data_IF_870935027029
#
_entry.id   IF_870935027029
#
_cell.length_a   1.000
_cell.length_b   1.000
_cell.length_c   1.000
_cell.angle_alpha   90.00
_cell.angle_beta   90.00
_cell.angle_gamma   90.00
#
_symmetry.space_group_name_H-M   'P 1'
#
loop_
_entity.id
_entity.type
_entity.pdbx_description
1 polymer ?
#
# COMPACT_ATOMS: atom_id res chain seq x y z
N UNK A 1 14.83 0.92 22.84
CA UNK A 1 14.34 0.14 21.74
C UNK A 1 13.43 0.82 21.29
N UNK A 2 13.23 1.13 19.88
CA UNK A 2 11.55 1.79 19.71
C UNK A 2 10.47 0.81 19.31
N UNK A 3 9.22 1.62 19.63
CA UNK A 3 8.08 0.43 19.52
C UNK A 3 7.33 0.50 17.94
N UNK A 4 7.24 -0.74 18.12
CA UNK A 4 6.75 -1.04 16.18
C UNK A 4 5.38 -0.73 16.14
N UNK A 5 4.94 -0.26 15.04
CA UNK A 5 3.79 0.12 14.73
C UNK A 5 3.12 -0.46 13.41
N UNK A 6 1.62 -0.55 13.16
CA UNK A 6 1.34 -0.75 12.07
C UNK A 6 0.16 0.53 11.43
N UNK A 7 -0.22 0.54 9.74
CA UNK A 7 -0.75 1.56 9.39
C UNK A 7 -1.94 0.29 8.99
N UNK A 8 -3.14 1.09 9.65
CA UNK A 8 -4.49 0.34 9.01
C UNK A 8 -5.07 1.26 8.07
N UNK A 9 -5.58 0.76 6.99
CA UNK A 9 -6.61 1.51 6.05
C UNK A 9 -7.95 0.37 5.93
N UNK A 10 -8.64 0.95 6.27
CA UNK A 10 -10.29 0.85 6.43
C UNK A 10 -10.74 0.80 5.04
N UNK A 11 -11.17 0.22 4.18
CA UNK A 11 -11.25 -0.80 2.74
C UNK A 11 -12.49 -1.08 2.37
N UNK A 12 -12.86 -1.24 1.38
CA UNK A 12 -14.07 -1.78 0.82
C UNK A 12 -13.94 -3.89 0.37
N UNK A 13 -12.65 -3.77 -0.35
CA UNK A 13 -11.81 -5.01 -0.57
C UNK A 13 -10.87 -4.65 -0.22
N UNK A 14 -10.20 -5.56 1.03
CA UNK A 14 -8.94 -5.91 1.96
C UNK A 14 -7.87 -6.42 0.84
N UNK A 15 -8.65 -8.04 -0.06
CA UNK A 15 -7.49 -8.49 -0.83
C UNK A 15 -7.12 -7.10 -2.51
N UNK A 16 -8.51 -6.86 -2.95
CA UNK A 16 -7.72 -5.96 -3.62
C UNK A 16 -6.95 -5.11 -3.20
N UNK A 17 -7.10 -4.19 -2.53
CA UNK A 17 -5.92 -2.93 -1.81
C UNK A 17 -4.79 -4.21 -1.77
N UNK A 18 -4.40 -5.09 -1.09
CA UNK A 18 -3.10 -6.07 -0.69
C UNK A 18 -2.27 -6.06 -1.70
N UNK A 19 -3.45 -6.56 -2.57
CA UNK A 19 -2.61 -7.03 -4.16
C UNK A 19 -1.84 -5.95 -4.80
N UNK A 20 -2.57 -4.26 -4.79
CA UNK A 20 -1.90 -3.56 -5.23
C UNK A 20 -0.44 -2.95 -4.71
N UNK A 21 -1.06 -2.82 -3.16
CA UNK A 21 0.17 -1.90 -1.98
C UNK A 21 1.33 -3.30 -1.98
N UNK A 22 1.33 -4.52 -2.02
CA UNK A 22 2.22 -4.85 -2.14
C UNK A 22 2.87 -5.02 -2.93
N UNK A 23 2.95 -5.20 -4.58
CA UNK A 23 3.79 -4.82 -5.47
C UNK A 23 4.28 -3.38 -5.57
N UNK A 24 3.33 -2.09 -4.89
CA UNK A 24 3.68 -0.79 -4.95
C UNK A 24 4.74 -0.51 -3.55
N UNK A 25 5.28 -1.19 -2.66
CA UNK A 25 6.14 -0.82 -1.68
C UNK A 25 7.17 -1.61 -1.83
N UNK A 26 6.88 -2.81 -2.88
CA UNK A 26 7.87 -4.28 -3.11
C UNK A 26 7.75 -4.99 -1.57
N UNK A 27 6.39 -5.00 -1.52
CA UNK A 27 6.13 -5.62 0.40
C UNK A 27 5.72 -7.31 -1.01
N UNK A 28 5.36 -8.23 0.34
CA UNK A 28 4.90 -9.14 0.07
C UNK A 28 3.14 -9.27 1.05
N UNK A 29 2.07 -10.08 0.63
CA UNK A 29 1.15 -10.36 1.35
C UNK A 29 1.92 -11.24 2.83
N UNK A 30 0.88 -10.64 3.42
CA UNK A 30 1.24 -11.86 4.89
C UNK A 30 1.05 -13.23 4.97
N UNK A 31 1.84 -13.94 5.12
CA UNK A 31 1.95 -15.59 4.84
C UNK A 31 1.12 -15.49 6.62
N UNK A 32 -0.03 -16.78 6.20
CA UNK A 32 -1.25 -17.46 7.24
C UNK A 32 0.23 -17.83 8.17
N UNK A 33 -0.70 -18.04 9.51
CA UNK A 33 0.03 -18.63 10.57
C UNK A 33 0.96 -20.21 10.38
N UNK A 34 1.61 -19.90 10.78
CA UNK A 34 2.98 -21.27 10.86
C UNK A 34 1.64 -22.76 11.17
N UNK A 35 2.06 -23.47 10.14
CA UNK A 35 1.24 -25.08 10.08
C UNK A 35 0.14 -24.48 9.14
N UNK A 36 -0.42 -23.79 8.65
CA UNK A 36 -1.08 -23.66 7.54
C UNK A 36 -0.34 -23.29 6.53
N UNK A 37 -0.58 -24.34 5.03
CA UNK A 37 -0.11 -24.17 3.47
C UNK A 37 -1.21 -22.33 2.74
N UNK A 38 -2.04 -22.05 3.89
CA UNK A 38 -2.79 -20.96 3.30
C UNK A 38 -3.96 -20.23 3.65
N UNK A 39 -4.13 -19.03 3.85
CA UNK A 39 -5.26 -18.36 4.49
C UNK A 39 -6.28 -19.24 4.44
N UNK A 40 -7.03 -19.18 3.18
CA UNK A 40 -8.30 -20.13 3.22
C UNK A 40 -8.10 -21.51 4.13
N UNK A 41 -6.99 -22.46 4.31
CA UNK A 41 -7.23 -23.25 4.91
C UNK A 41 -6.86 -22.98 6.55
N UNK A 42 -6.26 -21.79 7.17
CA UNK A 42 -6.11 -21.49 8.43
C UNK A 42 -7.47 -20.71 8.61
N UNK A 43 -8.42 -20.03 7.97
CA UNK A 43 -9.53 -19.32 8.14
C UNK A 43 -10.28 -21.18 8.24
N UNK A 44 -10.43 -22.09 7.13
CA UNK A 44 -11.78 -23.08 7.61
C UNK A 44 -11.54 -23.83 8.55
N UNK A 45 -10.03 -23.93 8.98
CA UNK A 45 -9.64 -24.53 10.91
C UNK A 45 -10.15 -23.86 11.18
N UNK A 46 -10.30 -22.40 11.83
CA UNK A 46 -11.32 -21.63 12.63
C UNK A 46 -12.15 -21.40 12.71
N UNK A 47 -12.98 -21.60 11.21
CA UNK A 47 -14.90 -22.06 11.26
C UNK A 47 -15.14 -20.42 10.89
N UNK A 48 -14.49 -19.82 10.11
CA UNK A 48 -14.62 -18.48 9.71
C UNK A 48 -15.30 -18.90 8.74
N UNK A 49 -16.57 -18.44 7.83
CA UNK A 49 -17.18 -18.89 6.74
C UNK A 49 -16.70 -17.96 5.96
N UNK A 50 -16.75 -18.65 4.48
CA UNK A 50 -16.38 -18.57 3.20
C UNK A 50 -16.51 -16.62 2.91
N UNK A 51 -17.97 -16.42 2.90
CA UNK A 51 -18.18 -14.96 2.86
C UNK A 51 -17.24 -13.96 3.35
N UNK A 52 -16.53 -14.51 4.85
CA UNK A 52 -15.64 -13.05 5.73
C UNK A 52 -14.69 -13.30 5.45
N UNK A 53 -13.74 -14.63 4.41
CA UNK A 53 -12.39 -14.89 4.23
C UNK A 53 -11.68 -13.35 3.52
N UNK A 54 -12.53 -12.49 3.22
CA UNK A 54 -12.17 -11.09 2.49
C UNK A 54 -12.40 -10.13 3.61
N UNK A 55 -12.38 -10.57 4.92
CA UNK A 55 -13.03 -9.17 5.97
C UNK A 55 -11.78 -8.72 6.17
N UNK A 56 -10.57 -9.41 6.10
CA UNK A 56 -8.88 -8.11 6.33
C UNK A 56 -8.47 -8.97 5.33
N UNK A 57 -6.92 -7.66 5.15
CA UNK A 57 -5.74 -8.83 4.36
C UNK A 57 -4.48 -7.82 5.00
N UNK A 58 -3.20 -8.03 4.68
CA UNK A 58 -2.13 -7.53 5.26
C UNK A 58 -1.01 -7.83 4.38
N UNK A 59 0.12 -6.77 3.77
CA UNK A 59 1.48 -7.04 3.69
C UNK A 59 2.07 -6.89 4.23
N UNK A 60 3.67 -7.26 3.99
CA UNK A 60 4.46 -7.29 5.20
C UNK A 60 5.87 -7.15 4.30
N UNK A 61 6.75 -6.13 5.12
CA UNK A 61 8.08 -5.99 4.36
C UNK A 61 8.39 -7.02 4.81
N UNK A 62 9.35 -7.71 3.65
CA UNK A 62 10.21 -9.20 3.52
C UNK A 62 11.35 -9.19 5.00
N UNK A 63 12.23 -7.71 4.72
CA UNK A 63 13.12 -7.99 5.94
C UNK A 63 12.52 -7.12 7.61
N UNK A 64 10.91 -7.27 7.15
CA UNK A 64 10.78 -6.59 8.65
C UNK A 64 11.53 -5.38 8.89
N UNK A 65 11.80 -4.70 8.24
CA UNK A 65 12.15 -3.39 8.71
C UNK A 65 11.09 -2.39 9.10
N UNK A 66 10.07 -2.04 7.47
CA UNK A 66 9.45 -1.46 7.38
C UNK A 66 7.94 -1.86 8.36
N UNK A 67 6.73 -0.55 8.68
CA UNK A 67 5.77 -1.01 9.34
C UNK A 67 4.59 -2.27 8.53
N UNK A 68 3.90 -2.82 9.24
CA UNK A 68 2.82 -4.02 8.32
C UNK A 68 1.82 -2.54 8.12
N UNK A 69 1.49 -3.12 7.01
CA UNK A 69 0.34 -2.42 6.20
C UNK A 69 -0.84 -3.45 6.50
N UNK A 70 -2.15 -3.32 6.93
CA UNK A 70 -3.52 -3.61 7.18
C UNK A 70 -4.48 -3.28 6.48
N UNK A 71 -5.66 -4.20 5.62
CA UNK A 71 -6.60 -3.51 5.03
C UNK A 71 -7.74 -4.35 5.74
N UNK A 72 -8.57 -3.49 6.52
CA UNK A 72 -10.02 -3.83 6.92
C UNK A 72 -11.57 -3.36 6.02
N UNK A 73 -11.63 -4.64 5.98
CA UNK A 73 -13.13 -4.07 5.76
C UNK A 73 -13.95 -3.43 6.39
N UNK A 74 -14.95 -2.90 5.59
CA UNK A 74 -15.88 -1.44 6.93
C UNK A 74 -17.23 -1.88 6.00
N UNK A 75 -18.54 -2.38 7.30
CA UNK A 75 -19.70 -2.46 6.48
C UNK A 75 -20.11 -1.33 6.11
N UNK A 76 -19.57 -0.10 6.38
CA UNK A 76 -20.06 1.19 5.45
C UNK A 76 -19.06 1.40 4.86
N UNK A 77 -19.18 1.97 3.56
CA UNK A 77 -18.84 2.84 3.26
C UNK A 77 -18.09 4.49 3.52
N UNK A 78 -16.77 4.73 3.88
CA UNK A 78 -16.41 5.85 3.74
C UNK A 78 -16.58 6.79 2.94
N UNK A 79 -17.41 8.27 3.81
CA UNK A 79 -17.61 9.34 3.65
C UNK A 79 -16.46 10.05 2.57
N UNK A 80 -15.43 9.97 2.98
CA UNK A 80 -14.00 10.43 2.82
C UNK A 80 -12.80 9.44 2.27
N UNK A 81 -11.87 10.29 1.38
CA UNK A 81 -10.54 9.48 1.96
C UNK A 81 -10.43 9.29 3.02
N UNK A 82 -9.09 8.10 3.29
CA UNK A 82 -8.13 8.49 3.87
C UNK A 82 -7.57 9.34 4.82
N UNK A 83 -7.38 9.58 6.00
CA UNK A 83 -7.03 10.61 6.38
C UNK A 83 -5.06 10.64 6.74
N UNK A 84 -4.52 9.25 6.50
CA UNK A 84 -3.18 9.27 6.68
C UNK A 84 -3.07 9.14 5.03
N UNK A 85 -1.81 9.97 4.79
CA UNK A 85 -1.60 9.85 3.48
C UNK A 85 0.37 9.75 3.51
N UNK A 86 0.25 8.94 2.57
CA UNK A 86 1.77 7.92 2.40
C UNK A 86 2.81 8.66 1.29
N UNK A 87 3.65 8.86 1.46
CA UNK A 87 4.74 8.87 0.73
C UNK A 87 5.74 8.22 0.35
N UNK A 88 5.92 7.65 -1.12
CA UNK A 88 6.62 6.64 -1.59
C UNK A 88 8.35 7.28 -1.89
N UNK A 89 9.28 7.30 -1.38
CA UNK A 89 10.32 7.75 -0.97
C UNK A 89 11.27 7.07 -2.55
N UNK A 90 11.33 7.47 -3.72
CA UNK A 90 11.79 6.95 -4.72
C UNK A 90 13.03 7.60 -5.48
N UNK A 91 12.90 9.03 -4.94
CA UNK A 91 14.09 9.83 -5.97
C UNK A 91 15.20 9.64 -5.53
N UNK A 92 15.51 9.00 -4.09
CA UNK A 92 17.29 8.78 -3.62
C UNK A 92 17.13 10.16 -2.58
N UNK A 93 16.87 10.86 -2.54
CA UNK A 93 17.01 12.03 -1.76
C UNK A 93 17.80 13.06 -2.15
N UNK A 94 17.75 14.47 -1.10
CA UNK A 94 18.08 15.53 -1.98
C UNK A 94 19.83 15.58 -2.26
N UNK A 95 20.66 14.41 -2.39
CA UNK A 95 22.19 14.66 -2.81
C UNK A 95 21.98 13.92 -4.57
N UNK A 96 20.54 13.56 -4.95
CA UNK A 96 20.65 13.18 -6.07
C UNK A 96 19.80 14.25 -7.04
N UNK A 97 20.82 14.87 -8.54
CA UNK A 97 20.44 15.80 -9.36
C UNK A 97 19.31 15.84 -9.75
N UNK A 98 18.66 17.18 -9.70
CA UNK A 98 16.97 17.17 -9.47
C UNK A 98 16.15 16.54 -11.13
N UNK A 99 17.14 16.64 -12.20
CA UNK A 99 16.67 15.66 -13.31
C UNK A 99 16.59 14.34 -13.03
N UNK A 100 17.27 13.54 -12.34
CA UNK A 100 17.82 12.16 -12.06
C UNK A 100 16.44 12.07 -11.30
N UNK A 101 15.86 12.58 -9.77
CA UNK A 101 14.89 12.62 -9.24
C UNK A 101 13.53 12.78 -9.95
N UNK A 102 13.31 13.76 -10.59
CA UNK A 102 11.99 13.20 -11.92
C UNK A 102 11.81 12.35 -12.46
N UNK A 103 13.04 11.72 -12.99
CA UNK A 103 12.87 10.41 -14.18
C UNK A 103 12.95 9.16 -13.27
N UNK A 104 13.33 9.06 -12.02
CA UNK A 104 12.66 8.39 -11.20
C UNK A 104 11.59 8.02 -10.82
N UNK A 105 11.34 9.51 -10.55
CA UNK A 105 9.67 9.55 -9.96
C UNK A 105 8.46 8.87 -10.84
N UNK A 106 8.71 9.73 -12.13
CA UNK A 106 8.07 9.02 -13.48
C UNK A 106 8.47 7.92 -13.76
N UNK A 107 9.40 7.32 -13.98
CA UNK A 107 9.68 5.30 -13.94
C UNK A 107 8.78 5.06 -12.89
N UNK A 108 8.70 5.71 -11.69
CA UNK A 108 7.75 4.38 -10.66
C UNK A 108 6.90 4.84 -10.67
N UNK A 109 6.08 6.55 -10.63
CA UNK A 109 4.65 6.58 -11.13
C UNK A 109 4.28 5.83 -12.25
N UNK A 110 5.01 5.22 -13.64
CA UNK A 110 4.47 4.47 -14.98
C UNK A 110 4.13 3.06 -14.58
N UNK A 111 5.15 2.73 -13.39
CA UNK A 111 5.23 0.74 -12.71
C UNK A 111 3.87 0.60 -12.38
N UNK A 112 3.24 1.88 -11.41
CA UNK A 112 2.55 2.13 -10.36
C UNK A 112 0.96 2.06 -10.54
N UNK A 113 0.95 2.99 -11.81
CA UNK A 113 -0.21 3.03 -12.72
C UNK A 113 -0.12 1.55 -13.62
N UNK A 114 0.31 0.73 -13.79
CA UNK A 114 0.25 -0.48 -14.49
C UNK A 114 -0.16 -1.03 -13.18
N UNK A 115 -0.36 -1.10 -11.86
CA UNK A 115 -1.15 -1.99 -10.99
C UNK A 115 -2.17 -1.58 -10.88
N UNK A 116 -2.83 -0.39 -11.18
CA UNK A 116 -4.00 0.07 -11.12
C UNK A 116 -4.67 1.15 -10.73
N UNK A 117 -3.42 2.03 -9.92
CA UNK A 117 -3.00 3.27 -9.34
C UNK A 117 -3.59 3.94 -10.88
N UNK A 118 -4.48 5.35 -10.02
CA UNK A 118 -4.59 6.78 -11.09
C UNK A 118 -4.20 7.86 -10.74
N UNK A 119 -3.64 8.55 -12.20
CA UNK A 119 -2.84 9.72 -11.85
C UNK A 119 -4.01 11.01 -11.40
N UNK A 120 -3.26 11.52 -10.39
CA UNK A 120 -4.25 12.40 -9.96
C UNK A 120 -3.32 14.00 -10.70
N UNK A 121 -2.16 14.75 -9.74
CA UNK A 121 -1.56 15.69 -9.81
C UNK A 121 -0.29 15.66 -9.79
N UNK A 122 0.51 16.01 -10.67
CA UNK A 122 1.97 16.69 -10.51
C UNK A 122 2.24 18.04 -9.75
N UNK A 123 3.14 17.87 -8.77
CA UNK A 123 3.58 19.11 -8.13
C UNK A 123 5.63 19.11 -8.36
N UNK A 124 5.51 20.15 -8.75
CA UNK A 124 7.04 21.39 -9.22
C UNK A 124 7.25 22.01 -8.73
N UNK A 125 7.78 22.32 -7.54
CA UNK A 125 8.40 23.37 -6.79
C UNK A 125 9.81 23.08 -6.76
N UNK A 126 10.54 24.92 -6.56
CA UNK A 126 12.22 24.66 -7.09
C UNK A 126 12.80 23.65 -5.61
N UNK A 127 13.39 22.24 -6.47
CA UNK A 127 14.11 21.53 -5.49
C UNK A 127 12.87 20.36 -5.13
N UNK A 128 11.84 20.32 -5.78
CA UNK A 128 11.10 19.47 -5.20
C UNK A 128 10.29 18.68 -6.24
N UNK A 129 9.72 17.43 -6.48
CA UNK A 129 9.05 16.84 -7.34
C UNK A 129 8.36 15.38 -6.89
N UNK A 130 6.91 15.67 -6.79
CA UNK A 130 5.87 14.52 -6.80
C UNK A 130 4.73 14.76 -7.73
N UNK A 131 4.65 13.47 -7.28
CA UNK A 131 3.06 12.77 -8.10
C UNK A 131 1.94 12.36 -7.32
N UNK A 132 0.78 13.27 -7.27
CA UNK A 132 -0.16 12.30 -6.74
C UNK A 132 -0.97 11.33 -7.43
N UNK A 133 -1.17 10.11 -6.89
CA UNK A 133 -2.00 8.92 -7.10
C UNK A 133 -2.79 8.58 -6.18
N UNK A 134 -3.53 7.79 -7.04
CA UNK A 134 -4.71 7.17 -5.79
C UNK A 134 -4.94 5.76 -6.18
N UNK A 135 -5.03 4.77 -4.85
CA UNK A 135 -5.11 3.97 -5.03
C UNK A 135 -6.53 2.98 -5.83
N UNK A 136 -6.65 1.65 -6.18
CA UNK A 136 -7.72 0.98 -6.36
C UNK A 136 -9.19 1.67 -6.08
N UNK A 137 -9.38 2.05 -4.29
CA UNK A 137 -10.17 2.55 -3.57
C UNK A 137 -9.98 4.15 -3.67
N UNK A 138 -9.40 4.90 -4.86
CA UNK A 138 -9.50 6.59 -4.36
C UNK A 138 -8.88 6.94 -3.25
N UNK A 139 -7.88 6.31 -2.51
CA UNK A 139 -6.99 7.14 -1.08
C UNK A 139 -5.85 7.54 -2.03
N UNK A 140 -5.48 8.41 -1.74
CA UNK A 140 -4.09 9.57 -2.08
C UNK A 140 -3.21 8.73 -1.32
N UNK A 141 -1.66 9.11 -2.38
CA UNK A 141 -0.53 8.76 -2.07
C UNK A 141 0.70 9.56 -2.81
N UNK A 142 1.18 9.90 -2.28
CA UNK A 142 2.59 10.42 -3.30
C UNK A 142 3.81 9.77 -3.69
N UNK A 143 4.25 10.09 -4.87
CA UNK A 143 5.65 9.19 -5.50
C UNK A 143 6.85 10.30 -5.44
N UNK A 144 7.71 10.46 -4.36
CA UNK A 144 8.49 11.64 -4.45
C UNK A 144 9.97 11.43 -4.81
#
# INVERSE_FOLDING_TARGET
MGTSFQVVFDCADPDRLAKFWAPALHYKEQDPPAGYASWPAFLKARGVPETEWNTASAIVDPEKVGPRIYFQQMDTPKPKKNRVHLDLNISGGGKVAYEERVKRVNAEVERILGLGATKQRVWEDPGEYWIVLQDPEGNEFCVQ
#
